data_IF_991427379895
#
_entry.id   IF_991427379895
#
_cell.length_a   1.000
_cell.length_b   1.000
_cell.length_c   1.000
_cell.angle_alpha   90.00
_cell.angle_beta   90.00
_cell.angle_gamma   90.00
#
_symmetry.space_group_name_H-M   'P 1'
#
loop_
_entity.id
_entity.type
_entity.pdbx_description
1 polymer ?
#
# COMPACT_ATOMS: atom_id res chain seq x y z
N UNK A 1 -9.77 -34.96 -41.53
CA UNK A 1 -9.76 -34.81 -40.20
C UNK A 1 -9.19 -33.35 -39.81
N UNK A 2 -10.27 -32.35 -39.47
CA UNK A 2 -10.36 -31.27 -39.20
C UNK A 2 -8.82 -30.85 -37.92
N UNK A 3 -8.28 -30.38 -38.11
CA UNK A 3 -7.40 -29.70 -36.88
C UNK A 3 -8.68 -28.47 -36.51
N UNK A 4 -9.36 -28.78 -35.11
CA UNK A 4 -9.41 -27.67 -34.69
C UNK A 4 -8.49 -27.00 -33.97
N UNK A 5 -8.18 -25.91 -33.85
CA UNK A 5 -7.29 -25.12 -33.01
C UNK A 5 -7.96 -25.10 -31.83
N UNK A 6 -7.09 -26.18 -30.80
CA UNK A 6 -7.25 -26.30 -29.27
C UNK A 6 -7.02 -24.65 -28.44
N UNK A 7 -8.01 -24.37 -28.49
CA UNK A 7 -7.82 -22.90 -27.74
C UNK A 7 -7.58 -23.36 -26.16
N UNK A 8 -6.34 -22.74 -26.10
CA UNK A 8 -5.21 -22.91 -25.01
C UNK A 8 -5.79 -22.44 -23.64
N UNK A 9 -6.49 -22.81 -22.75
CA UNK A 9 -7.11 -22.56 -21.85
C UNK A 9 -5.87 -21.49 -20.95
N UNK A 10 -6.72 -20.87 -20.63
CA UNK A 10 -5.64 -20.16 -19.12
C UNK A 10 -5.67 -20.59 -18.61
N UNK A 11 -4.60 -20.86 -18.10
CA UNK A 11 -4.28 -21.56 -16.92
C UNK A 11 -3.55 -20.04 -15.49
N UNK A 12 -4.03 -19.81 -14.95
CA UNK A 12 -3.56 -18.72 -13.62
C UNK A 12 -2.35 -19.24 -13.32
N UNK A 13 -2.15 -20.58 -13.00
CA UNK A 13 -1.37 -20.80 -11.92
C UNK A 13 0.21 -20.86 -12.46
N UNK A 14 0.29 -20.83 -13.69
CA UNK A 14 1.42 -20.50 -14.52
C UNK A 14 2.09 -19.68 -15.10
N UNK A 15 0.41 -18.71 -15.76
CA UNK A 15 0.76 -17.20 -16.16
C UNK A 15 0.67 -16.28 -15.46
N UNK A 16 0.28 -16.06 -14.15
CA UNK A 16 0.45 -15.15 -13.49
C UNK A 16 1.58 -14.78 -12.80
N UNK A 17 2.15 -15.97 -12.27
CA UNK A 17 3.45 -15.96 -11.58
C UNK A 17 4.97 -15.46 -12.36
N UNK A 18 4.49 -16.08 -13.67
CA UNK A 18 5.55 -16.18 -14.73
C UNK A 18 5.72 -14.25 -14.89
N UNK A 19 4.56 -13.88 -14.96
CA UNK A 19 4.39 -12.27 -15.37
C UNK A 19 4.60 -11.27 -14.05
N UNK A 20 4.01 -11.36 -12.86
CA UNK A 20 4.90 -11.20 -11.18
C UNK A 20 6.33 -10.97 -11.07
N UNK A 21 6.59 -12.10 -11.56
CA UNK A 21 7.94 -12.05 -11.16
C UNK A 21 8.89 -11.40 -12.45
N UNK A 22 8.31 -11.28 -13.66
CA UNK A 22 8.97 -10.23 -14.79
C UNK A 22 8.71 -8.98 -14.21
N UNK A 23 7.75 -8.38 -13.71
CA UNK A 23 7.37 -6.98 -12.98
C UNK A 23 8.42 -6.70 -12.37
N UNK A 24 8.57 -7.16 -11.19
CA UNK A 24 9.42 -7.16 -9.82
C UNK A 24 10.62 -7.00 -10.28
N UNK A 25 11.60 -8.10 -11.09
CA UNK A 25 12.67 -8.14 -11.39
C UNK A 25 12.90 -6.91 -12.37
N UNK A 26 12.02 -6.14 -13.53
CA UNK A 26 12.18 -5.08 -14.23
C UNK A 26 12.00 -4.11 -14.13
N UNK A 27 11.19 -4.47 -12.41
CA UNK A 27 10.87 -2.82 -12.01
C UNK A 27 9.68 -2.00 -12.61
N UNK A 28 9.16 -2.65 -13.34
CA UNK A 28 8.20 -2.05 -14.52
C UNK A 28 7.36 -1.29 -14.47
N UNK A 29 6.61 -1.45 -12.95
CA UNK A 29 5.64 0.16 -12.66
C UNK A 29 6.69 0.96 -12.09
N UNK A 30 7.84 1.24 -12.27
CA UNK A 30 8.76 2.22 -10.73
C UNK A 30 8.47 3.67 -11.91
N UNK A 31 8.10 4.62 -10.89
CA UNK A 31 8.33 6.14 -11.60
C UNK A 31 9.36 6.09 -11.40
N UNK A 32 9.91 7.69 -12.54
CA UNK A 32 11.31 7.73 -13.17
C UNK A 32 10.90 9.14 -11.78
N UNK A 33 12.25 9.36 -11.18
CA UNK A 33 12.11 10.78 -10.61
C UNK A 33 12.83 11.78 -11.65
N UNK A 34 12.57 13.40 -11.34
CA UNK A 34 12.67 13.92 -12.04
C UNK A 34 12.77 14.14 -13.53
N UNK A 35 11.58 12.97 -13.86
CA UNK A 35 11.40 12.80 -15.23
C UNK A 35 10.76 14.22 -15.95
N UNK A 36 11.52 14.78 -16.89
CA UNK A 36 10.37 16.15 -17.61
C UNK A 36 10.21 15.76 -19.17
N UNK A 37 10.33 14.53 -19.24
CA UNK A 37 9.58 14.37 -21.28
C UNK A 37 8.37 14.37 -20.97
N UNK A 38 7.83 12.92 -19.71
CA UNK A 38 6.27 12.95 -19.50
C UNK A 38 5.85 13.62 -18.21
N UNK A 39 4.40 13.56 -18.90
CA UNK A 39 3.57 14.14 -18.18
C UNK A 39 3.58 13.21 -16.40
N UNK A 40 3.17 13.82 -15.52
CA UNK A 40 3.51 12.88 -14.35
C UNK A 40 1.95 13.07 -13.80
N UNK A 41 1.61 11.59 -12.90
CA UNK A 41 0.73 11.23 -12.66
C UNK A 41 0.45 10.50 -11.14
N UNK A 42 0.23 11.19 -9.86
CA UNK A 42 0.16 10.59 -9.02
C UNK A 42 -1.19 9.93 -8.34
N UNK A 43 -1.26 8.66 -8.35
CA UNK A 43 -2.74 7.88 -7.98
C UNK A 43 -2.09 7.63 -6.70
N UNK A 44 -3.60 8.13 -5.86
CA UNK A 44 -3.36 7.62 -4.26
C UNK A 44 -4.75 6.68 -3.62
N UNK A 45 -4.07 5.78 -3.67
CA UNK A 45 -4.80 4.63 -2.59
C UNK A 45 -4.69 4.85 -1.51
N UNK A 46 -5.82 4.40 -0.74
CA UNK A 46 -6.30 4.74 0.99
C UNK A 46 -5.08 3.36 1.48
N UNK A 47 -4.15 3.59 2.14
CA UNK A 47 -3.64 2.49 2.75
C UNK A 47 -4.38 1.85 3.91
N UNK A 48 -4.24 0.09 3.54
CA UNK A 48 -5.10 -0.86 4.88
C UNK A 48 -3.90 -0.24 5.88
N UNK A 49 -5.05 -1.07 7.35
CA UNK A 49 -4.29 -1.34 8.49
C UNK A 49 -4.39 -2.28 8.62
N UNK A 50 -2.50 -2.27 8.81
CA UNK A 50 -1.76 -4.46 8.84
C UNK A 50 -2.96 -4.55 10.38
N UNK A 51 -4.02 -4.78 10.65
CA UNK A 51 -4.22 -4.88 11.86
C UNK A 51 -4.95 -6.47 12.11
N UNK A 52 -5.33 -6.55 10.81
CA UNK A 52 -6.25 -8.07 10.71
C UNK A 52 -5.14 -9.34 10.07
N UNK A 53 -5.79 -10.82 9.88
CA UNK A 53 -4.91 -11.45 9.33
C UNK A 53 -4.58 -11.49 7.89
N UNK A 54 -5.13 -10.42 7.08
CA UNK A 54 -5.08 -10.00 5.44
C UNK A 54 -6.19 -9.17 5.33
N UNK A 55 -5.83 -9.31 4.26
CA UNK A 55 -7.13 -8.26 3.02
C UNK A 55 -8.50 -9.03 2.99
N UNK A 56 -9.42 -8.21 3.22
CA UNK A 56 -10.85 -8.12 3.30
C UNK A 56 -11.24 -8.02 1.56
N UNK A 57 -12.03 -8.39 1.06
CA UNK A 57 -13.01 -8.05 -0.39
C UNK A 57 -12.94 -6.46 -0.49
N UNK A 58 -13.04 -5.80 0.00
CA UNK A 58 -13.44 -4.30 0.47
C UNK A 58 -11.91 -3.67 -0.35
N UNK A 59 -10.77 -4.15 0.02
CA UNK A 59 -9.63 -3.89 -0.12
C UNK A 59 -9.72 -3.70 -1.71
N UNK A 60 -9.57 -4.44 -2.19
CA UNK A 60 -9.18 -4.90 -3.68
C UNK A 60 -9.94 -4.11 -4.99
N UNK A 61 -11.34 -3.78 -4.08
CA UNK A 61 -12.52 -3.40 -4.80
C UNK A 61 -12.04 -2.08 -5.32
N UNK A 62 -11.98 -1.04 -4.75
CA UNK A 62 -10.91 0.32 -4.85
C UNK A 62 -9.06 0.04 -5.30
N UNK A 63 -8.92 -0.38 -4.83
CA UNK A 63 -7.26 -0.66 -5.93
C UNK A 63 -7.21 -1.59 -7.02
N UNK A 64 -8.39 -1.95 -7.89
CA UNK A 64 -8.77 -2.63 -9.12
C UNK A 64 -9.24 -1.23 -10.23
N UNK A 65 -9.65 -0.60 -9.41
CA UNK A 65 -10.17 1.05 -9.84
C UNK A 65 -8.89 1.98 -10.58
N UNK A 66 -7.98 2.01 -9.34
CA UNK A 66 -7.10 2.61 -9.66
C UNK A 66 -6.15 1.94 -10.04
N UNK A 67 -5.64 0.76 -10.18
CA UNK A 67 -4.80 -0.11 -10.63
C UNK A 67 -5.26 0.18 -12.54
N UNK A 68 -6.30 0.23 -13.02
CA UNK A 68 -6.74 0.45 -14.43
C UNK A 68 -6.44 1.53 -14.74
N UNK A 69 -6.80 2.51 -14.08
CA UNK A 69 -6.50 4.09 -14.42
C UNK A 69 -4.85 4.19 -14.32
N UNK A 70 -4.11 3.32 -13.67
CA UNK A 70 -3.07 3.33 -13.42
C UNK A 70 -1.96 2.69 -14.56
N UNK A 71 -2.70 1.52 -15.05
CA UNK A 71 -2.34 0.69 -16.26
C UNK A 71 -2.80 1.75 -17.51
N UNK A 72 -3.59 1.78 -17.30
CA UNK A 72 -4.18 2.93 -18.75
C UNK A 72 -3.10 3.94 -19.24
N UNK A 73 -3.02 4.92 -17.81
CA UNK A 73 -2.09 6.08 -18.23
C UNK A 73 -0.87 6.11 -18.35
N UNK A 74 -0.21 4.88 -17.97
CA UNK A 74 0.92 4.43 -18.04
C UNK A 74 1.48 3.71 -20.07
N UNK A 75 0.23 3.15 -20.25
CA UNK A 75 0.48 2.94 -21.75
C UNK A 75 -0.24 4.54 -22.63
N UNK A 76 -0.50 5.65 -21.93
CA UNK A 76 -0.85 6.57 -22.94
C UNK A 76 0.36 7.66 -22.88
N UNK A 77 1.54 6.79 -22.05
CA UNK A 77 2.97 7.79 -21.92
C UNK A 77 3.32 8.37 -20.24
N UNK A 78 2.11 8.33 -19.54
CA UNK A 78 2.31 9.13 -18.34
C UNK A 78 3.27 7.90 -17.75
N UNK A 79 3.98 9.07 -16.76
CA UNK A 79 5.07 8.39 -15.66
C UNK A 79 4.22 8.67 -14.28
N UNK A 80 3.77 7.40 -13.91
CA UNK A 80 2.52 7.53 -12.79
C UNK A 80 3.21 6.66 -11.76
N UNK A 81 3.40 7.58 -10.58
CA UNK A 81 3.50 6.98 -9.13
C UNK A 81 2.34 6.80 -8.84
N UNK A 82 2.39 5.39 -8.64
CA UNK A 82 0.97 4.42 -7.70
C UNK A 82 2.04 3.42 -6.45
N UNK A 83 1.47 4.78 -5.63
CA UNK A 83 2.27 4.24 -4.34
C UNK A 83 1.55 3.57 -3.23
N UNK A 84 1.80 2.47 -2.33
CA UNK A 84 1.35 1.73 -1.72
C UNK A 84 1.81 1.71 -0.14
N UNK A 85 1.18 1.48 1.00
CA UNK A 85 1.85 1.58 2.15
C UNK A 85 0.90 1.09 3.46
N UNK A 86 1.26 1.69 4.24
CA UNK A 86 0.64 0.80 5.65
C UNK A 86 0.68 1.92 6.63
N UNK A 87 -0.70 2.08 6.79
CA UNK A 87 -0.83 2.52 7.70
C UNK A 87 -1.19 2.13 9.58
N UNK A 88 -0.05 2.31 9.88
CA UNK A 88 0.29 1.26 10.53
C UNK A 88 0.10 1.71 12.21
N UNK A 89 0.04 2.58 12.73
CA UNK A 89 -0.57 3.25 13.81
C UNK A 89 -1.66 2.86 14.19
N UNK A 90 -2.46 2.78 15.50
CA UNK A 90 -3.58 2.64 15.90
C UNK A 90 -3.71 1.73 16.77
N UNK A 91 -5.19 1.85 17.62
CA UNK A 91 -5.42 1.32 19.07
C UNK A 91 -5.90 -0.48 18.44
N UNK A 92 -6.02 -1.07 17.54
CA UNK A 92 -6.41 -2.16 17.17
C UNK A 92 -5.15 -2.78 17.45
N UNK A 93 -3.63 -2.28 16.94
CA UNK A 93 -2.69 -3.24 17.21
C UNK A 93 -2.48 -3.28 18.92
N UNK A 94 -2.35 -2.03 19.33
CA UNK A 94 -1.90 -2.21 20.84
C UNK A 94 -3.15 -2.65 21.36
N UNK A 95 -4.05 -2.66 21.14
CA UNK A 95 -5.28 -3.16 21.88
C UNK A 95 -5.09 -5.09 21.88
N UNK A 96 -4.32 -5.74 20.47
CA UNK A 96 -4.02 -6.82 19.90
C UNK A 96 -2.38 -7.26 20.84
N UNK A 97 -2.01 -6.32 21.46
CA UNK A 97 -0.43 -6.47 22.47
C UNK A 97 -1.12 -6.62 23.51
N UNK A 98 -2.16 -5.84 24.31
CA UNK A 98 -2.65 -6.04 25.62
C UNK A 98 -2.88 -7.41 25.77
N UNK A 99 -4.06 -7.91 24.96
CA UNK A 99 -4.61 -9.32 24.75
C UNK A 99 -3.35 -10.66 24.71
N UNK A 100 -2.43 -10.27 23.99
CA UNK A 100 -1.45 -11.55 23.27
C UNK A 100 -0.57 -11.43 24.07
N UNK A 101 0.03 -10.49 24.94
CA UNK A 101 1.46 -10.13 25.42
C UNK A 101 2.50 -10.10 24.38
N UNK A 102 2.04 -10.11 23.01
CA UNK A 102 2.96 -9.48 22.22
C UNK A 102 3.11 -7.98 21.41
N UNK A 103 4.30 -7.82 21.85
CA UNK A 103 4.61 -6.28 21.02
C UNK A 103 4.20 -5.92 19.65
N UNK A 104 3.48 -4.49 19.84
CA UNK A 104 2.73 -3.80 18.11
C UNK A 104 3.71 -4.10 17.20
N UNK A 105 5.03 -4.38 17.47
CA UNK A 105 5.96 -4.03 16.42
C UNK A 105 5.65 -5.28 15.33
N UNK A 106 5.78 -6.30 16.07
CA UNK A 106 6.23 -7.87 16.05
C UNK A 106 4.71 -7.92 15.38
N UNK A 107 3.73 -8.26 15.68
CA UNK A 107 2.59 -8.21 14.89
C UNK A 107 2.74 -7.39 13.65
N UNK A 108 2.74 -6.12 14.04
CA UNK A 108 2.24 -5.16 12.69
C UNK A 108 3.01 -5.79 11.38
N UNK A 109 4.60 -6.02 11.51
CA UNK A 109 5.23 -6.71 10.64
C UNK A 109 5.08 -7.98 9.87
N UNK A 110 4.25 -8.60 11.12
CA UNK A 110 4.12 -9.90 10.39
C UNK A 110 2.35 -10.05 9.53
N UNK A 111 2.21 -9.10 10.09
CA UNK A 111 0.66 -8.81 9.11
C UNK A 111 0.77 -7.92 7.94
N UNK A 112 1.97 -7.28 7.53
CA UNK A 112 2.04 -6.17 6.76
C UNK A 112 3.00 -7.70 5.66
N UNK A 113 3.58 -8.09 6.16
CA UNK A 113 3.96 -9.12 4.59
C UNK A 113 3.22 -9.96 4.57
N UNK A 114 2.26 -10.40 5.24
CA UNK A 114 0.74 -10.91 4.75
C UNK A 114 0.42 -10.31 3.71
N UNK A 115 -0.28 -9.12 4.21
CA UNK A 115 -1.22 -7.84 2.90
C UNK A 115 0.12 -7.93 1.82
N UNK A 116 1.19 -7.61 1.93
CA UNK A 116 2.12 -7.39 0.36
C UNK A 116 1.87 -8.65 -0.07
N UNK A 117 2.01 -9.55 0.43
CA UNK A 117 2.04 -10.99 -0.59
C UNK A 117 0.38 -11.18 -1.42
N UNK A 118 -0.46 -10.83 -0.48
CA UNK A 118 -1.87 -10.83 -0.78
C UNK A 118 -1.70 -9.84 -2.48
N UNK A 119 -1.32 -8.38 -2.03
CA UNK A 119 -1.17 -7.29 -2.71
C UNK A 119 -0.69 -8.08 -4.49
N UNK A 120 0.42 -8.07 -3.90
CA UNK A 120 1.18 -8.99 -5.24
C UNK A 120 0.63 -10.06 -5.76
N UNK A 121 -0.17 -11.10 -5.30
CA UNK A 121 -0.67 -11.96 -5.59
C UNK A 121 -1.95 -11.27 -7.10
N UNK A 122 -2.26 -10.31 -6.80
CA UNK A 122 -3.72 -9.53 -7.87
C UNK A 122 -2.92 -8.61 -8.69
N UNK A 123 -1.29 -8.82 -8.40
CA UNK A 123 -0.58 -8.24 -9.79
C UNK A 123 -1.08 -6.79 -9.64
N UNK A 124 -0.98 -5.94 -8.77
CA UNK A 124 -1.46 -4.36 -8.89
C UNK A 124 -0.36 -4.01 -8.99
N UNK A 125 -0.32 -2.51 -10.12
CA UNK A 125 0.91 -1.91 -10.38
C UNK A 125 1.44 -0.97 -9.66
N UNK A 126 1.61 -1.09 -8.19
CA UNK A 126 2.33 -0.40 -7.58
C UNK A 126 3.63 -0.60 -7.35
N UNK A 127 4.30 0.89 -7.14
CA UNK A 127 5.54 1.21 -6.78
C UNK A 127 6.37 0.77 -5.62
N UNK A 128 6.86 -0.59 -5.95
CA UNK A 128 6.88 -1.30 -3.96
C UNK A 128 8.45 -0.61 -4.10
N UNK A 129 9.33 0.16 -4.65
CA UNK A 129 9.94 1.17 -4.20
C UNK A 129 10.08 1.87 -3.10
N UNK A 130 8.68 2.61 -3.17
CA UNK A 130 7.93 3.70 -2.66
C UNK A 130 7.05 3.22 -1.47
N UNK A 131 7.30 1.60 -1.57
CA UNK A 131 6.18 1.48 -0.04
C UNK A 131 6.93 2.38 1.21
N UNK A 132 5.55 2.50 1.77
CA UNK A 132 5.47 3.38 3.18
C UNK A 132 4.87 2.82 4.51
N UNK A 133 5.82 2.75 5.72
CA UNK A 133 5.35 2.30 6.78
C UNK A 133 5.18 3.84 7.81
N UNK A 134 3.86 4.02 8.35
CA UNK A 134 3.60 5.33 9.32
C UNK A 134 4.23 5.08 10.97
N UNK A 135 4.38 4.03 10.73
CA UNK A 135 5.00 3.63 12.13
C UNK A 135 6.67 3.81 12.00
N UNK A 136 7.19 4.02 10.75
CA UNK A 136 8.93 3.53 10.15
C UNK A 136 9.24 5.63 10.86
N UNK A 137 10.24 5.39 11.86
CA UNK A 137 11.24 7.06 12.51
C UNK A 137 11.44 7.93 11.30
N UNK A 138 11.36 7.44 9.70
CA UNK A 138 11.69 7.97 8.60
C UNK A 138 10.29 8.98 8.30
N UNK A 139 9.56 7.94 8.83
CA UNK A 139 8.11 8.72 8.50
C UNK A 139 7.70 9.18 9.21
N UNK A 140 6.78 8.72 10.77
CA UNK A 140 6.23 9.83 11.56
C UNK A 140 6.89 10.94 12.49
N UNK A 141 8.77 11.12 11.93
CA UNK A 141 9.23 12.46 12.50
C UNK A 141 8.70 13.30 11.62
N UNK A 142 8.47 13.54 10.51
CA UNK A 142 7.41 14.75 9.99
C UNK A 142 5.92 15.12 10.79
N UNK A 143 5.30 13.95 10.59
CA UNK A 143 4.52 14.48 11.91
C UNK A 143 4.25 15.08 13.20
N UNK A 144 5.34 14.29 13.55
CA UNK A 144 6.18 14.83 14.83
C UNK A 144 6.64 16.69 14.87
N UNK A 145 7.46 16.90 13.97
CA UNK A 145 7.58 17.73 13.18
C UNK A 145 7.13 19.15 12.76
N UNK A 146 5.81 18.78 12.41
CA UNK A 146 4.20 19.72 12.13
C UNK A 146 4.02 19.91 13.17
N UNK A 147 3.75 19.00 14.09
CA UNK A 147 3.38 18.86 15.27
C UNK A 147 3.93 20.03 16.21
N UNK A 148 4.61 19.84 16.46
CA UNK A 148 6.21 21.29 16.59
C UNK A 148 5.51 22.54 15.86
N UNK A 149 5.48 22.55 15.28
CA UNK A 149 5.32 24.05 13.82
C UNK A 149 3.85 24.62 14.80
N UNK A 150 3.03 23.35 15.00
CA UNK A 150 1.13 24.06 15.01
C UNK A 150 1.47 24.13 17.09
N UNK A 151 2.63 23.80 17.76
CA UNK A 151 2.87 24.16 18.99
C UNK A 151 3.14 25.42 19.43
N UNK A 152 4.60 25.38 17.79
CA UNK A 152 5.11 26.56 18.61
C UNK A 152 4.52 28.27 18.02
N UNK A 153 3.38 27.88 17.27
CA UNK A 153 2.49 28.76 16.51
C UNK A 153 1.11 28.91 17.95
N UNK A 154 1.30 27.91 19.05
CA UNK A 154 -0.39 28.17 19.54
C UNK A 154 -1.78 27.36 19.38
N UNK A 155 -1.15 27.13 18.34
CA UNK A 155 -2.53 26.03 17.27
C UNK A 155 -2.79 25.02 18.50
N UNK A 156 -1.75 24.04 18.70
CA UNK A 156 -1.59 22.92 19.52
C UNK A 156 -1.44 23.38 21.09
N UNK A 157 -2.08 22.74 22.14
CA UNK A 157 -2.05 23.25 23.68
C UNK A 157 -2.49 22.00 24.60
N UNK A 158 -1.94 22.06 25.30
CA UNK A 158 -2.70 20.88 26.96
C UNK A 158 -4.03 21.62 27.12
N UNK A 159 -5.20 21.00 27.16
CA UNK A 159 -6.37 21.05 27.96
C UNK A 159 -6.84 19.86 28.39
N UNK A 160 -7.64 20.02 29.61
CA UNK A 160 -8.31 19.32 30.46
C UNK A 160 -9.74 19.06 29.68
N UNK A 161 -10.11 18.16 29.42
CA UNK A 161 -11.80 18.07 28.58
C UNK A 161 -12.33 16.88 29.31
N UNK A 162 -13.84 17.03 29.55
CA UNK A 162 -14.78 15.70 29.51
C UNK A 162 -14.38 14.45 28.73
N UNK A 163 -14.27 13.48 28.76
CA UNK A 163 -14.34 12.43 27.78
C UNK A 163 -15.09 11.42 28.05
N UNK A 164 -16.13 10.92 27.19
CA UNK A 164 -16.80 9.42 26.92
C UNK A 164 -15.50 8.38 27.81
N UNK A 165 -16.33 7.95 29.15
CA UNK A 165 -15.35 6.47 29.82
C UNK A 165 -16.27 5.73 29.35
N UNK A 166 -15.48 4.58 29.23
CA UNK A 166 -16.62 3.24 29.04
C UNK A 166 -15.96 2.01 29.72
#
# INVERSE_FOLDING_TARGET
>A
MSDQPTCKIYDPSKIEPKWQGFWEKNKTFRAVDCDATREKLYVLDMFPYPSGAGLHVGHPEGYTATDIWCRYKRMRGYNVLHAMGWDAFGLPAEQYAVKTGTHPEITTAKNIQTFKRQLEAFGFSFDWDREIRTCSPDYYKWTQWIFGKLFEKGLAYESFQPVNWC
#
